data_IF_780048376065
#
_entry.id   IF_780048376065
#
_cell.length_a   1.000
_cell.length_b   1.000
_cell.length_c   1.000
_cell.angle_alpha   90.00
_cell.angle_beta   90.00
_cell.angle_gamma   90.00
#
_symmetry.space_group_name_H-M   'P 1'
#
loop_
_entity.id
_entity.type
_entity.pdbx_description
1 polymer ?
#
# COMPACT_ATOMS: atom_id res chain seq x y z
N UNK A 1 -13.32 12.06 -4.47
CA UNK A 1 -13.03 11.55 -3.08
C UNK A 1 -11.73 9.94 -2.95
N UNK A 2 -11.28 9.95 -1.89
CA UNK A 2 -10.53 9.04 -2.22
C UNK A 2 -10.58 7.24 -1.33
N UNK A 3 -10.85 6.30 -1.74
CA UNK A 3 -11.02 5.18 -1.16
C UNK A 3 -10.15 5.00 0.00
N UNK A 4 -8.97 5.39 0.32
CA UNK A 4 -8.28 4.64 1.37
C UNK A 4 -8.33 6.21 2.26
N UNK A 5 -7.69 7.14 2.18
CA UNK A 5 -6.70 8.26 2.28
C UNK A 5 -7.32 9.52 1.69
N UNK A 6 -7.74 10.25 2.43
CA UNK A 6 -8.35 11.75 2.20
C UNK A 6 -7.38 12.70 3.08
N UNK A 7 -7.87 14.24 2.63
CA UNK A 7 -7.42 15.26 3.28
C UNK A 7 -7.62 14.68 4.94
N UNK A 8 -8.65 14.78 5.77
CA UNK A 8 -8.50 14.43 6.86
C UNK A 8 -7.74 13.34 7.54
N UNK A 9 -6.79 12.54 6.46
CA UNK A 9 -5.66 11.35 7.06
C UNK A 9 -4.90 12.10 7.72
N UNK A 10 -4.25 11.72 8.67
CA UNK A 10 -3.21 11.81 10.01
C UNK A 10 -2.32 11.32 9.90
N UNK A 11 -1.38 11.43 9.73
CA UNK A 11 -0.29 10.06 8.59
C UNK A 11 0.75 10.38 10.22
N UNK A 12 1.10 9.10 10.92
CA UNK A 12 1.84 8.67 11.42
C UNK A 12 3.05 8.30 10.66
N UNK A 13 4.43 7.78 11.52
CA UNK A 13 5.83 7.41 10.67
C UNK A 13 6.45 6.65 11.91
N UNK A 14 6.16 5.10 11.59
CA UNK A 14 6.71 4.66 12.82
C UNK A 14 8.27 3.84 12.09
N UNK A 15 9.15 4.30 12.80
CA UNK A 15 10.68 4.67 12.53
C UNK A 15 11.27 6.11 11.62
N UNK A 16 10.34 6.46 12.25
CA UNK A 16 10.49 8.37 11.61
C UNK A 16 12.02 8.92 11.15
N UNK A 17 13.23 8.10 12.71
CA UNK A 17 14.27 9.02 12.69
C UNK A 17 14.99 7.97 11.65
N UNK A 18 15.12 7.35 11.55
CA UNK A 18 15.15 6.43 10.15
C UNK A 18 16.04 7.08 9.34
N UNK A 19 16.81 6.67 8.20
CA UNK A 19 17.17 7.23 6.85
C UNK A 19 15.85 7.22 5.87
N UNK A 20 15.12 6.12 5.60
CA UNK A 20 14.28 6.09 4.65
C UNK A 20 12.84 6.78 5.59
N UNK A 21 12.89 6.29 6.86
CA UNK A 21 11.58 6.81 7.97
C UNK A 21 11.57 8.36 7.41
N UNK A 22 12.71 9.17 7.39
CA UNK A 22 12.66 10.35 7.80
C UNK A 22 12.53 11.23 6.52
N UNK A 23 13.61 10.64 5.25
CA UNK A 23 13.38 10.92 3.93
C UNK A 23 11.60 10.99 3.07
N UNK A 24 10.88 9.62 3.78
CA UNK A 24 9.91 9.65 3.07
C UNK A 24 8.49 10.49 3.85
N UNK A 25 8.67 10.66 5.19
CA UNK A 25 8.50 11.73 5.85
C UNK A 25 8.19 13.12 5.55
N UNK A 26 9.43 13.34 4.88
CA UNK A 26 9.35 14.98 4.14
C UNK A 26 8.60 15.05 3.00
N UNK A 27 9.07 13.86 2.20
CA UNK A 27 8.31 13.55 0.74
C UNK A 27 7.02 13.78 0.77
N UNK A 28 6.26 13.15 1.73
CA UNK A 28 4.84 13.17 1.80
C UNK A 28 4.16 14.28 2.66
N UNK A 29 4.73 14.85 3.08
CA UNK A 29 4.59 16.62 3.99
C UNK A 29 4.73 17.29 2.67
N UNK A 30 5.88 17.37 1.67
CA UNK A 30 5.94 18.51 0.54
C UNK A 30 4.75 18.17 -0.23
N UNK A 31 4.48 16.69 -0.20
CA UNK A 31 3.23 16.44 -1.28
C UNK A 31 2.29 17.03 -0.74
N UNK A 32 1.93 17.55 0.07
CA UNK A 32 0.65 17.81 0.72
C UNK A 32 -0.20 17.22 2.20
N UNK A 33 0.20 15.84 2.30
CA UNK A 33 -0.17 14.95 3.34
C UNK A 33 0.49 15.75 4.65
N UNK A 34 -0.68 15.48 5.90
CA UNK A 34 -0.63 15.42 6.95
C UNK A 34 -0.22 15.05 7.81
N UNK A 35 1.81 14.75 8.05
CA UNK A 35 2.42 14.42 8.98
C UNK A 35 1.97 14.49 10.07
N UNK A 36 1.77 14.07 11.12
CA UNK A 36 1.39 14.68 12.53
C UNK A 36 2.08 14.48 13.72
N UNK A 37 2.38 13.00 13.34
CA UNK A 37 3.48 12.17 14.18
C UNK A 37 4.48 10.72 13.60
N UNK A 38 5.87 11.24 14.68
CA UNK A 38 7.08 10.15 14.52
C UNK A 38 6.77 9.50 15.72
N UNK A 39 7.42 7.79 15.31
CA UNK A 39 7.54 6.64 16.49
C UNK A 39 8.54 6.00 15.92
N UNK A 40 9.37 6.48 17.37
CA UNK A 40 10.70 5.82 17.73
C UNK A 40 10.81 5.28 18.90
N UNK A 41 10.90 4.17 19.08
CA UNK A 41 11.14 3.42 21.00
C UNK A 41 12.82 4.25 21.40
N UNK A 42 12.79 4.90 22.32
CA UNK A 42 13.91 5.55 22.87
C UNK A 42 14.62 6.87 22.32
N UNK A 43 13.14 7.30 21.72
CA UNK A 43 13.74 8.39 20.82
C UNK A 43 12.23 9.62 21.26
N UNK A 44 11.68 9.70 22.16
CA UNK A 44 10.58 10.19 22.43
C UNK A 44 10.72 11.71 22.92
N UNK A 45 10.04 12.45 22.98
CA UNK A 45 10.20 14.00 23.30
C UNK A 45 11.47 14.79 22.15
N UNK A 46 11.50 13.70 21.64
CA UNK A 46 12.27 14.66 20.22
C UNK A 46 11.84 15.21 19.12
N UNK A 47 11.84 15.80 18.16
CA UNK A 47 11.15 16.54 17.02
C UNK A 47 12.06 16.48 15.95
N UNK A 48 11.45 16.20 15.02
CA UNK A 48 11.98 15.98 13.11
C UNK A 48 12.48 17.55 12.58
N UNK A 49 13.35 17.23 11.57
CA UNK A 49 13.71 18.31 11.14
C UNK A 49 12.37 19.17 10.45
N UNK A 50 11.18 18.71 10.31
CA UNK A 50 9.78 19.10 10.10
C UNK A 50 9.10 19.82 10.99
N UNK A 51 9.63 19.74 12.07
CA UNK A 51 9.12 19.77 13.40
C UNK A 51 7.79 18.89 13.93
N UNK A 52 8.26 17.49 13.42
CA UNK A 52 7.04 16.57 13.30
C UNK A 52 7.49 15.64 14.96
N UNK A 53 6.68 16.06 15.89
CA UNK A 53 6.96 15.11 17.32
C UNK A 53 7.20 13.79 17.48
N UNK A 54 8.42 13.16 18.26
CA UNK A 54 8.33 12.07 18.06
C UNK A 54 8.14 10.97 19.47
N UNK A 55 7.67 10.01 19.24
CA UNK A 55 6.99 9.37 20.52
C UNK A 55 7.80 8.15 20.70
N UNK A 56 7.52 7.60 21.86
CA UNK A 56 8.60 6.25 22.19
C UNK A 56 7.27 4.97 21.69
N UNK A 57 5.94 5.19 21.69
CA UNK A 57 4.94 4.09 21.46
C UNK A 57 3.76 4.44 20.28
N UNK A 58 2.79 4.22 19.61
CA UNK A 58 2.15 4.13 18.77
C UNK A 58 0.96 4.85 20.02
N UNK A 59 0.31 4.15 20.34
CA UNK A 59 -0.23 4.99 21.42
C UNK A 59 -0.54 6.61 21.77
N UNK A 60 0.71 6.85 22.61
CA UNK A 60 1.38 8.04 22.38
C UNK A 60 1.13 8.90 21.48
N UNK A 61 1.90 8.36 20.11
CA UNK A 61 1.25 9.46 19.16
C UNK A 61 -0.12 9.50 18.74
N UNK A 62 -0.78 8.36 18.56
CA UNK A 62 -2.06 8.40 18.79
C UNK A 62 -3.21 9.19 19.63
N UNK A 63 -2.95 9.55 20.76
CA UNK A 63 -3.70 10.01 22.19
C UNK A 63 -3.20 11.29 21.90
N UNK A 64 -1.74 11.84 21.50
CA UNK A 64 -1.27 13.53 21.34
C UNK A 64 -1.46 13.94 20.25
N UNK A 65 -1.81 12.98 19.13
CA UNK A 65 -2.20 13.73 17.78
C UNK A 65 -3.41 13.14 17.14
N UNK A 66 -4.33 12.28 17.39
CA UNK A 66 -5.20 11.95 16.44
C UNK A 66 -4.35 11.29 15.66
N UNK A 67 -3.26 10.33 15.21
CA UNK A 67 -3.06 10.53 14.17
C UNK A 67 -4.19 8.79 13.54
N UNK A 68 -4.38 8.63 12.45
CA UNK A 68 -5.43 7.72 11.80
C UNK A 68 -5.00 6.75 10.76
N UNK A 69 -3.92 7.27 10.52
CA UNK A 69 -2.70 6.21 9.46
C UNK A 69 -1.27 6.05 9.99
N UNK A 70 -1.05 4.74 9.87
CA UNK A 70 0.42 4.33 9.96
C UNK A 70 1.27 4.07 9.00
N UNK A 71 2.12 4.55 8.92
CA UNK A 71 3.22 4.20 7.82
C UNK A 71 4.40 3.59 8.51
N UNK A 72 4.79 2.13 7.89
CA UNK A 72 5.86 1.70 8.79
C UNK A 72 7.21 1.91 7.86
N UNK A 73 7.88 1.85 8.35
CA UNK A 73 9.50 2.01 7.65
C UNK A 73 10.53 1.22 8.70
N UNK A 74 10.15 0.51 9.72
CA UNK A 74 10.61 0.07 10.54
C UNK A 74 11.88 -1.27 10.23
N UNK A 75 12.82 -1.79 10.72
CA UNK A 75 13.68 -3.47 9.63
C UNK A 75 12.43 -4.18 9.57
N UNK A 76 12.65 -5.20 8.75
CA UNK A 76 11.81 -6.24 8.96
C UNK A 76 11.83 -7.30 10.05
N UNK A 77 12.42 -7.72 10.76
CA UNK A 77 12.25 -8.51 11.79
C UNK A 77 10.92 -7.49 13.31
N UNK A 78 11.02 -6.53 12.75
CA UNK A 78 10.39 -5.75 13.77
C UNK A 78 9.21 -4.91 13.19
N UNK A 79 8.77 -5.25 11.28
CA UNK A 79 7.74 -4.86 11.21
C UNK A 79 5.97 -5.72 11.37
N UNK A 80 6.32 -6.87 12.02
CA UNK A 80 5.05 -7.53 12.70
C UNK A 80 4.34 -7.02 13.59
N UNK A 81 5.47 -7.29 14.59
CA UNK A 81 5.41 -6.07 16.25
C UNK A 81 4.71 -5.19 16.09
N UNK A 82 5.17 -3.49 14.97
CA UNK A 82 5.09 -2.63 14.53
C UNK A 82 3.53 -2.53 13.90
N UNK A 83 3.20 -3.51 12.89
CA UNK A 83 1.21 -3.34 12.59
C UNK A 83 0.60 -3.98 14.08
N UNK A 84 1.15 -5.15 14.61
CA UNK A 84 0.54 -5.17 15.75
C UNK A 84 0.19 -3.87 16.82
N UNK A 85 1.10 -3.24 16.83
CA UNK A 85 1.31 -2.13 18.32
C UNK A 85 -0.06 -1.42 17.69
N UNK A 86 0.35 -0.76 16.20
CA UNK A 86 -0.56 0.19 15.34
C UNK A 86 -2.41 0.31 15.79
N UNK A 87 -2.36 -1.24 15.57
CA UNK A 87 -3.32 -1.66 15.61
C UNK A 87 -4.17 -2.22 16.99
N UNK A 88 -3.52 -2.50 18.04
CA UNK A 88 -3.88 -2.09 19.47
C UNK A 88 -4.36 -0.28 19.97
N UNK A 89 -3.15 0.44 19.11
CA UNK A 89 -3.31 1.58 19.46
C UNK A 89 -4.86 1.81 19.01
N UNK A 90 -5.59 0.83 18.07
CA UNK A 90 -7.01 1.64 17.26
C UNK A 90 -6.46 2.68 16.17
N UNK A 91 -5.76 2.19 15.31
CA UNK A 91 -5.38 2.95 13.96
C UNK A 91 -6.33 2.30 13.00
N UNK A 92 -6.86 2.93 12.06
CA UNK A 92 -7.71 2.13 11.49
C UNK A 92 -6.97 1.48 10.11
N UNK A 93 -6.00 2.41 9.60
CA UNK A 93 -5.07 2.29 8.38
C UNK A 93 -3.80 2.05 8.72
N UNK A 94 -3.34 0.79 7.77
CA UNK A 94 -1.62 0.75 8.61
C UNK A 94 -1.42 0.25 6.95
N UNK A 95 0.43 1.02 6.32
CA UNK A 95 0.71 0.77 5.17
C UNK A 95 2.04 0.13 5.62
N UNK A 96 2.77 -0.99 5.59
CA UNK A 96 3.75 -1.50 5.64
C UNK A 96 4.69 -1.53 4.76
N UNK A 97 5.66 -0.83 4.31
CA UNK A 97 6.73 -0.63 3.19
C UNK A 97 8.07 -2.28 3.27
N UNK A 98 7.84 -2.37 4.43
CA UNK A 98 9.33 -2.73 4.50
C UNK A 98 8.76 -4.43 3.99
N UNK A 99 10.03 -4.72 3.54
CA UNK A 99 10.42 -6.07 2.41
C UNK A 99 11.24 -7.40 3.21
N UNK A 100 10.83 -8.51 3.29
CA UNK A 100 11.65 -9.54 4.00
C UNK A 100 10.93 -9.59 5.37
N UNK A 101 9.84 -9.28 5.62
CA UNK A 101 9.25 -9.82 6.68
C UNK A 101 8.90 -11.46 7.15
N UNK A 102 9.50 -11.96 7.44
CA UNK A 102 8.99 -13.93 7.96
C UNK A 102 7.78 -13.89 7.46
N UNK A 103 7.20 -15.25 6.74
CA UNK A 103 5.91 -15.60 6.80
C UNK A 103 5.33 -16.21 7.69
N UNK A 104 5.98 -16.48 8.31
CA UNK A 104 5.63 -17.35 9.69
C UNK A 104 4.98 -15.87 10.61
N UNK A 105 5.72 -15.32 10.86
CA UNK A 105 5.31 -13.72 10.95
C UNK A 105 4.15 -13.03 11.01
N UNK A 106 4.07 -13.26 9.44
CA UNK A 106 2.95 -12.36 9.19
C UNK A 106 1.66 -13.52 8.85
N UNK A 107 1.90 -14.79 9.39
CA UNK A 107 0.73 -15.50 9.36
C UNK A 107 -0.25 -15.04 10.72
N UNK A 108 1.22 -14.83 11.51
CA UNK A 108 0.39 -14.12 12.70
C UNK A 108 -0.37 -12.73 12.76
N UNK A 109 0.22 -12.15 12.24
CA UNK A 109 -0.17 -10.70 11.93
C UNK A 109 -1.44 -10.83 11.16
N UNK A 110 -1.79 -11.77 9.96
CA UNK A 110 -3.36 -11.49 9.37
C UNK A 110 -4.30 -12.36 10.29
N UNK A 111 -3.95 -13.49 10.96
CA UNK A 111 -4.81 -13.84 12.04
C UNK A 111 -5.41 -12.82 13.13
N UNK A 112 -4.03 -12.15 13.34
CA UNK A 112 -4.12 -11.48 14.74
C UNK A 112 -5.94 -9.93 14.24
N UNK A 113 -5.12 -9.45 13.17
CA UNK A 113 -6.24 -8.31 12.23
C UNK A 113 -7.53 -8.97 12.75
N UNK A 114 -7.83 -9.95 11.48
CA UNK A 114 -9.01 -11.17 11.58
C UNK A 114 -9.75 -10.52 12.64
N UNK A 115 -9.54 -10.11 13.75
CA UNK A 115 -10.52 -9.73 14.69
C UNK A 115 -10.42 -8.07 15.06
N UNK A 116 -10.01 -7.43 14.13
CA UNK A 116 -9.74 -5.73 14.00
C UNK A 116 -10.69 -5.32 13.81
N UNK A 117 -10.72 -3.72 13.29
CA UNK A 117 -11.38 -2.99 11.88
C UNK A 117 -10.10 -2.66 11.28
N UNK A 118 -8.99 -2.82 11.37
CA UNK A 118 -7.66 -2.60 11.16
C UNK A 118 -7.35 -3.04 9.62
N UNK A 119 -7.22 -2.00 8.53
CA UNK A 119 -6.75 -2.30 7.50
C UNK A 119 -5.66 -2.18 7.01
N UNK A 120 -4.87 -3.31 6.93
CA UNK A 120 -3.72 -3.64 6.30
C UNK A 120 -3.10 -3.20 4.66
N UNK A 121 -2.32 -2.60 4.15
CA UNK A 121 -1.36 -2.31 3.49
C UNK A 121 -0.27 -2.81 3.39
N UNK A 122 -0.15 -3.91 2.35
CA UNK A 122 1.09 -4.27 2.47
C UNK A 122 0.96 -5.67 3.11
N UNK A 123 2.37 -5.80 3.18
CA UNK A 123 3.66 -5.44 3.43
C UNK A 123 4.79 -5.63 2.11
N UNK A 124 5.86 -4.51 2.35
CA UNK A 124 6.41 -5.00 0.53
C UNK A 124 5.88 -4.41 -0.29
N UNK A 125 5.10 -2.75 0.12
CA UNK A 125 4.59 -2.27 -0.88
C UNK A 125 4.89 -0.77 -1.13
N UNK A 126 4.90 0.04 -2.29
CA UNK A 126 4.49 1.71 -2.21
C UNK A 126 4.20 2.00 -1.79
N UNK A 127 2.92 1.97 -0.87
CA UNK A 127 1.91 2.60 -0.01
C UNK A 127 0.70 2.87 -1.09
N UNK A 128 0.17 4.37 -0.92
CA UNK A 128 -0.57 4.69 -1.37
C UNK A 128 -0.74 6.27 -1.95
N UNK A 129 -1.24 6.51 -2.87
CA UNK A 129 -1.32 8.16 -3.27
C UNK A 129 -2.58 8.42 -3.90
N UNK A 130 -3.37 9.54 -3.38
CA UNK A 130 -4.47 10.11 -4.17
C UNK A 130 -4.20 11.75 -4.23
N UNK A 131 -4.01 11.56 -5.27
CA UNK A 131 -3.72 12.95 -6.64
C UNK A 131 -4.91 14.08 -6.30
N UNK A 132 -5.93 13.38 -6.32
CA UNK A 132 -7.42 14.51 -5.72
C UNK A 132 -7.09 15.12 -4.92
N UNK A 133 -7.25 14.27 -2.96
CA UNK A 133 -7.15 15.12 -1.81
C UNK A 133 -5.74 14.94 -1.45
N UNK A 134 -4.65 15.34 -2.76
CA UNK A 134 -3.33 15.64 -2.19
C UNK A 134 -2.64 14.68 -1.09
N UNK A 135 -2.88 13.43 -1.05
CA UNK A 135 -2.65 12.79 0.59
C UNK A 135 -1.32 11.41 -0.47
N UNK A 136 -0.44 11.38 0.28
CA UNK A 136 0.66 10.49 0.16
C UNK A 136 1.03 9.35 1.17
N UNK A 137 0.83 8.72 0.97
CA UNK A 137 1.28 7.61 2.36
C UNK A 137 2.17 6.56 1.70
N UNK A 138 3.42 6.78 1.43
CA UNK A 138 4.28 6.05 1.17
C UNK A 138 5.52 6.37 0.08
N UNK A 139 5.73 5.67 -0.50
CA UNK A 139 7.42 5.97 -1.82
C UNK A 139 7.02 6.37 -3.15
N UNK A 140 5.92 6.04 -3.43
CA UNK A 140 5.35 7.15 -4.59
C UNK A 140 5.68 7.99 -4.88
N UNK A 141 6.42 8.06 -6.10
CA UNK A 141 6.86 9.48 -6.42
C UNK A 141 5.72 10.22 -7.03
N UNK A 142 5.72 11.01 -5.84
CA UNK A 142 4.30 12.42 -6.36
C UNK A 142 4.45 12.78 -7.81
N UNK A 143 5.62 13.33 -8.21
CA UNK A 143 5.39 14.33 -9.41
C UNK A 143 5.12 13.47 -10.96
N UNK A 144 5.09 11.94 -10.93
CA UNK A 144 4.22 11.60 -11.83
C UNK A 144 2.72 11.01 -11.82
N UNK A 145 2.38 11.63 -10.48
CA UNK A 145 0.79 11.58 -10.46
C UNK A 145 0.07 12.65 -10.76
N UNK A 146 -1.38 12.79 -11.80
CA UNK A 146 -1.70 13.71 -11.63
C UNK A 146 -3.22 13.87 -11.43
N UNK A 147 -3.67 14.34 -10.26
CA UNK A 147 -5.58 14.80 -10.05
C UNK A 147 -6.27 14.11 -11.22
N UNK A 148 -7.32 12.59 -11.11
CA UNK A 148 -7.81 12.38 -11.92
C UNK A 148 -8.87 11.44 -11.61
N UNK A 149 -9.76 10.47 -13.17
CA UNK A 149 -10.68 9.67 -12.66
C UNK A 149 -10.30 7.98 -12.86
N UNK A 150 -9.02 7.89 -12.75
CA UNK A 150 -8.54 6.33 -13.39
C UNK A 150 -7.73 5.94 -11.84
N UNK A 151 -8.35 5.02 -11.19
CA UNK A 151 -8.38 4.09 -9.94
C UNK A 151 -6.72 3.39 -10.51
N UNK A 152 -5.82 3.15 -9.78
CA UNK A 152 -4.92 1.94 -10.12
C UNK A 152 -4.36 1.05 -8.88
N UNK A 153 -4.74 -0.09 -9.17
CA UNK A 153 -4.57 -1.40 -8.03
C UNK A 153 -3.26 -2.22 -8.23
N UNK A 154 -1.71 -2.52 -7.94
CA UNK A 154 -0.94 -3.07 -8.13
C UNK A 154 -0.26 -3.91 -7.03
N UNK A 155 0.15 -4.95 -7.26
CA UNK A 155 1.07 -5.89 -7.00
C UNK A 155 3.10 -5.31 -6.30
N UNK A 156 2.96 -4.37 -7.88
CA UNK A 156 4.47 -3.68 -7.89
C UNK A 156 4.32 -2.22 -7.89
N UNK A 157 5.60 -1.64 -7.26
CA UNK A 157 5.70 -0.57 -7.16
C UNK A 157 6.35 0.47 -8.65
N UNK A 158 7.26 -0.55 -8.89
CA UNK A 158 8.16 -0.46 -9.87
C UNK A 158 6.97 0.04 -11.19
N UNK A 159 6.34 -1.45 -11.59
CA UNK A 159 4.85 -1.14 -12.70
C UNK A 159 3.82 -0.25 -12.81
N UNK A 160 3.71 0.02 -11.24
CA UNK A 160 2.70 1.03 -10.96
C UNK A 160 3.51 2.55 -11.36
N UNK A 161 4.37 2.92 -11.10
CA UNK A 161 5.04 4.18 -11.54
C UNK A 161 5.01 4.07 -12.64
N UNK A 162 5.39 3.01 -13.63
CA UNK A 162 5.81 2.88 -15.17
C UNK A 162 4.14 3.40 -15.47
N UNK A 163 3.38 2.37 -15.30
CA UNK A 163 1.84 2.42 -15.81
C UNK A 163 1.54 3.78 -15.43
N UNK A 164 1.27 4.60 -14.14
CA UNK A 164 1.03 6.01 -14.34
C UNK A 164 1.56 7.05 -14.73
N UNK A 165 2.87 6.66 -15.06
CA UNK A 165 3.51 7.60 -15.88
C UNK A 165 3.11 8.01 -17.28
N UNK A 166 2.85 6.43 -17.96
CA UNK A 166 2.29 6.60 -18.88
C UNK A 166 0.74 7.14 -19.25
N UNK A 167 0.14 6.98 -18.35
CA UNK A 167 -1.22 7.78 -18.33
C UNK A 167 -1.33 8.80 -18.03
N UNK A 168 -0.25 9.70 -17.07
CA UNK A 168 0.04 10.91 -17.12
C UNK A 168 0.58 11.61 -17.96
N UNK A 169 1.86 11.06 -18.87
CA UNK A 169 2.40 11.54 -19.71
C UNK A 169 0.73 11.63 -20.99
N UNK A 170 -0.40 10.89 -21.04
CA UNK A 170 -1.69 10.82 -22.16
C UNK A 170 -2.22 11.91 -21.59
N UNK A 171 -2.06 12.39 -20.66
CA UNK A 171 -3.30 13.51 -19.93
C UNK A 171 -3.74 12.95 -18.81
N UNK A 172 -4.18 11.78 -18.51
CA UNK A 172 -5.24 10.71 -17.70
C UNK A 172 -4.84 10.77 -16.29
N UNK A 173 -5.13 11.20 -15.69
CA UNK A 173 -5.18 11.68 -14.10
C UNK A 173 -5.93 10.56 -13.72
N UNK A 174 -5.14 9.84 -11.76
CA UNK A 174 -5.87 8.74 -11.43
C UNK A 174 -6.06 9.80 -9.92
N UNK A 175 -7.74 9.16 -9.77
CA UNK A 175 -8.31 8.88 -8.39
C UNK A 175 -7.86 8.94 -7.05
N UNK A 176 -7.12 7.17 -7.07
CA UNK A 176 -6.33 6.82 -6.09
C UNK A 176 -5.41 5.67 -7.15
N UNK A 177 -4.22 5.60 -6.19
CA UNK A 177 -3.07 4.10 -6.50
C UNK A 177 -2.76 3.79 -5.59
N UNK A 178 -3.01 2.39 -5.35
CA UNK A 178 -2.93 1.35 -4.47
C UNK A 178 -2.23 0.73 -4.88
N UNK A 179 -0.66 0.23 -3.78
CA UNK A 179 0.20 -0.73 -4.04
C UNK A 179 -0.32 -1.83 -2.90
N UNK A 180 -1.34 -3.09 -3.33
CA UNK A 180 -0.96 -4.12 -2.29
C UNK A 180 0.60 -5.12 -1.96
N UNK A 181 1.14 -4.67 -2.86
CA UNK A 181 2.28 -5.96 -2.02
C UNK A 181 2.59 -6.98 -3.23
N UNK A 182 3.98 -7.46 -2.80
CA UNK A 182 4.40 -8.41 -3.69
C UNK A 182 4.61 -9.30 -2.74
N UNK A 183 4.37 -9.60 -1.87
CA UNK A 183 4.66 -10.80 -0.69
C UNK A 183 3.41 -11.77 -0.72
N UNK A 184 3.63 -13.25 -0.39
CA UNK A 184 2.64 -14.04 -0.83
C UNK A 184 1.72 -14.15 0.28
N UNK A 185 2.03 -13.24 1.64
CA UNK A 185 0.21 -12.62 2.57
C UNK A 185 0.73 -10.92 2.77
N UNK A 186 -0.53 -10.44 1.94
CA UNK A 186 -0.49 -9.39 2.44
C UNK A 186 -2.36 -8.61 3.20
N UNK A 187 -2.07 -7.89 3.69
CA UNK A 187 -3.40 -7.67 4.31
C UNK A 187 -4.72 -7.23 3.77
N UNK A 188 -4.45 -6.78 2.56
CA UNK A 188 -5.69 -6.01 1.46
C UNK A 188 -5.47 -6.97 -0.03
N UNK A 189 -6.30 -6.92 -0.67
CA UNK A 189 -6.26 -8.13 -1.29
C UNK A 189 -6.78 -6.89 -2.82
N UNK A 190 -6.44 -7.58 -3.91
CA UNK A 190 -7.19 -6.38 -5.09
C UNK A 190 -8.96 -6.86 -4.82
N UNK A 191 -9.28 -7.79 -4.54
CA UNK A 191 -10.74 -7.98 -4.54
C UNK A 191 -11.37 -6.23 -3.55
N UNK A 192 -10.73 -6.61 -2.36
CA UNK A 192 -10.99 -5.46 -1.90
C UNK A 192 -11.13 -3.95 -2.02
N UNK A 193 -9.93 -3.73 -3.31
CA UNK A 193 -9.20 -2.37 -3.67
C UNK A 193 -10.38 -2.11 -4.89
N UNK A 194 -11.24 -3.12 -5.58
CA UNK A 194 -11.91 -3.32 -6.82
C UNK A 194 -13.40 -2.99 -5.95
N UNK A 195 -13.62 -3.66 -5.02
CA UNK A 195 -14.90 -2.67 -4.33
C UNK A 195 -15.13 -1.40 -3.73
N UNK A 196 -13.60 -1.06 -3.25
CA UNK A 196 -13.90 0.80 -3.31
C UNK A 196 -14.01 1.35 -4.14
N UNK A 197 -13.23 0.75 -4.74
CA UNK A 197 -13.41 1.22 -6.36
C UNK A 197 -14.56 1.39 -7.14
N UNK A 198 -15.45 0.16 -6.74
CA UNK A 198 -16.78 0.07 -7.75
C UNK A 198 -17.88 1.20 -7.07
N UNK A 199 -17.28 1.57 -5.15
CA UNK A 199 -18.05 2.11 -4.90
C UNK A 199 -17.95 3.69 -4.93
N UNK A 200 -17.14 3.99 -5.77
CA UNK A 200 -16.47 5.22 -5.43
C UNK A 200 -16.33 6.30 -6.90
N UNK A 201 -17.67 7.18 -6.37
CA UNK A 201 -18.53 7.92 -7.52
C UNK A 201 -16.95 8.91 -8.36
N UNK A 202 -15.60 8.87 -7.92
CA UNK A 202 -14.98 10.01 -8.78
C UNK A 202 -13.78 9.14 -9.79
N UNK A 203 -14.02 7.82 -9.54
CA UNK A 203 -13.42 6.41 -10.03
C UNK A 203 -14.08 6.07 -11.59
N UNK A 204 -13.54 6.31 -12.38
CA UNK A 204 -14.17 5.76 -13.70
C UNK A 204 -13.86 4.95 -14.22
N UNK A 205 -13.12 4.44 -14.31
CA UNK A 205 -12.38 3.06 -14.55
C UNK A 205 -10.93 2.85 -13.70
N UNK A 206 -10.72 1.60 -13.66
CA UNK A 206 -9.67 1.12 -13.35
C UNK A 206 -8.42 0.21 -13.65
N UNK A 207 -7.08 0.20 -13.55
CA UNK A 207 -6.21 -0.21 -14.15
C UNK A 207 -5.81 -1.27 -12.95
N UNK A 208 -5.62 -2.66 -12.88
CA UNK A 208 -5.53 -3.50 -12.56
C UNK A 208 -3.76 -4.15 -12.81
N UNK A 209 -2.70 -4.41 -11.86
CA UNK A 209 -1.05 -4.83 -12.87
C UNK A 209 -0.72 -5.63 -11.60
N UNK A 210 -1.43 -6.95 -12.48
CA UNK A 210 -0.98 -7.99 -11.54
C UNK A 210 0.62 -8.85 -12.04
N UNK A 211 0.82 -9.83 -11.81
CA UNK A 211 2.11 -11.02 -12.04
C UNK A 211 2.13 -12.19 -12.09
N UNK A 212 2.81 -12.89 -12.26
CA UNK A 212 3.40 -14.45 -12.15
C UNK A 212 3.09 -14.42 -10.67
N UNK A 213 2.88 -15.90 -10.21
CA UNK A 213 2.89 -15.99 -8.71
C UNK A 213 1.32 -15.77 -8.05
N UNK A 214 1.13 -17.45 -6.91
CA UNK A 214 -0.72 -17.54 -6.65
C UNK A 214 -1.51 -17.15 -7.46
N UNK A 215 -2.63 -16.99 -6.89
CA UNK A 215 -4.00 -16.91 -7.78
C UNK A 215 -5.17 -16.11 -8.09
N UNK A 216 -3.98 -14.47 -6.91
CA UNK A 216 -4.97 -13.43 -6.86
C UNK A 216 -5.83 -12.75 -8.31
N UNK A 217 -4.76 -12.60 -8.79
CA UNK A 217 -5.27 -12.20 -10.73
C UNK A 217 -6.70 -13.27 -10.89
N UNK A 218 -7.01 -14.29 -10.69
CA UNK A 218 -7.74 -15.30 -11.19
C UNK A 218 -9.02 -14.73 -9.83
N UNK A 219 -8.98 -15.01 -8.51
CA UNK A 219 -9.86 -14.66 -7.61
C UNK A 219 -10.58 -13.04 -7.87
N UNK A 220 -9.69 -12.21 -8.45
CA UNK A 220 -10.18 -10.65 -8.68
C UNK A 220 -10.73 -11.23 -9.95
N UNK A 221 -10.45 -11.57 -10.92
CA UNK A 221 -11.02 -12.13 -12.12
C UNK A 221 -12.78 -12.42 -11.97
N UNK A 222 -12.90 -13.30 -11.01
CA UNK A 222 -13.89 -13.57 -10.54
C UNK A 222 -14.69 -13.15 -10.06
N UNK A 223 -14.49 -12.36 -9.10
CA UNK A 223 -15.15 -10.88 -8.45
C UNK A 223 -16.01 -10.45 -9.62
N UNK A 224 -15.07 -9.64 -10.60
CA UNK A 224 -15.10 -8.65 -11.23
C UNK A 224 -15.93 -9.11 -12.35
N UNK A 225 -16.54 -10.24 -12.86
CA UNK A 225 -17.33 -10.47 -13.69
C UNK A 225 -18.66 -10.28 -12.74
N UNK A 226 -19.10 -10.66 -11.45
CA UNK A 226 -20.09 -10.74 -10.70
C UNK A 226 -20.74 -9.61 -10.19
N UNK A 227 -19.89 -8.49 -9.86
CA UNK A 227 -19.80 -7.58 -8.82
C UNK A 227 -19.00 -6.20 -9.81
N UNK A 228 -18.09 -6.29 -10.28
CA UNK A 228 -17.45 -4.69 -10.88
C UNK A 228 -18.03 -4.28 -12.27
N UNK A 229 -18.69 -3.33 -12.30
CA UNK A 229 -19.46 -2.84 -13.73
C UNK A 229 -18.29 -1.79 -14.34
N UNK A 230 -17.53 -1.13 -13.62
CA UNK A 230 -16.36 -0.06 -14.24
C UNK A 230 -15.93 -0.65 -15.57
N UNK A 231 -15.19 0.11 -15.94
CA UNK A 231 -14.42 -0.36 -17.17
C UNK A 231 -13.11 -0.63 -16.01
N UNK A 232 -12.56 -2.13 -16.87
CA UNK A 232 -10.95 -2.13 -15.94
C UNK A 232 -9.85 -2.72 -17.33
N UNK A 233 -8.84 -1.93 -17.27
CA UNK A 233 -7.71 -2.73 -18.16
C UNK A 233 -6.41 -3.54 -17.10
N UNK A 234 -6.07 -4.53 -17.66
CA UNK A 234 -5.47 -5.73 -16.49
C UNK A 234 -4.53 -5.72 -17.54
N UNK A 235 -2.85 -4.93 -16.80
CA UNK A 235 -1.24 -6.14 -16.96
C UNK A 235 -1.11 -7.10 -16.02
N UNK A 236 -0.83 -8.29 -16.62
CA UNK A 236 -0.37 -9.71 -16.26
C UNK A 236 1.34 -9.41 -16.95
N UNK A 237 2.23 -9.44 -15.95
CA UNK A 237 3.54 -9.35 -16.20
C UNK A 237 3.83 -10.50 -15.95
N UNK A 238 5.16 -10.99 -16.59
CA UNK A 238 6.44 -12.41 -16.60
C UNK A 238 6.17 -13.55 -17.26
N UNK A 239 5.17 -13.17 -18.81
CA UNK A 239 5.14 -14.48 -19.77
C UNK A 239 6.59 -14.99 -20.05
N UNK A 240 7.36 -14.30 -19.57
CA UNK A 240 8.85 -14.55 -19.87
C UNK A 240 9.62 -15.12 -19.03
N UNK A 241 8.96 -15.27 -17.64
CA UNK A 241 9.61 -15.79 -16.31
C UNK A 241 9.94 -17.65 -16.45
N UNK A 242 11.10 -17.75 -15.94
CA UNK A 242 11.20 -19.20 -16.17
C UNK A 242 10.42 -19.88 -14.51
N UNK A 243 9.67 -20.92 -14.63
CA UNK A 243 8.91 -21.91 -13.85
C UNK A 243 10.34 -21.82 -12.45
N UNK A 244 9.56 -21.92 -11.13
CA UNK A 244 10.32 -22.30 -10.38
C UNK A 244 11.59 -20.98 -9.54
N UNK A 245 11.83 -20.48 -10.47
CA UNK A 245 12.67 -18.81 -10.03
C UNK A 245 11.75 -17.16 -9.62
N UNK A 246 12.32 -17.38 -8.33
CA UNK A 246 12.04 -16.10 -7.98
C UNK A 246 11.77 -14.99 -8.61
N UNK A 247 11.24 -14.17 -9.47
CA UNK A 247 11.56 -13.16 -9.65
C UNK A 247 11.33 -11.65 -9.20
N UNK A 248 11.84 -11.51 -8.64
CA UNK A 248 12.02 -9.98 -7.69
C UNK A 248 11.30 -9.78 -6.20
N UNK A 249 10.03 -10.05 -6.36
CA UNK A 249 8.92 -10.08 -4.84
C UNK A 249 8.98 -11.83 -4.88
N UNK A 250 8.70 -11.88 -3.51
CA UNK A 250 8.71 -13.49 -2.95
C UNK A 250 7.60 -14.03 -3.56
N UNK A 251 6.39 -13.67 -3.82
CA UNK A 251 4.96 -14.03 -4.24
C UNK A 251 5.52 -14.19 -5.50
N UNK A 252 6.42 -13.60 -6.33
CA UNK A 252 6.26 -13.57 -7.62
C UNK A 252 7.26 -14.48 -8.20
N UNK A 253 6.54 -16.59 -8.44
CA UNK A 253 7.11 -17.61 -8.13
C UNK A 253 6.34 -18.59 -9.05
N UNK A 254 6.55 -18.64 -10.23
CA UNK A 254 5.72 -20.01 -11.06
C UNK A 254 5.86 -21.42 -10.33
N UNK A 255 5.12 -21.31 -9.33
CA UNK A 255 4.76 -22.97 -8.51
C UNK A 255 4.14 -23.89 -8.94
N UNK A 256 3.35 -23.38 -9.94
CA UNK A 256 2.27 -24.50 -10.65
C UNK A 256 1.37 -23.60 -11.96
N UNK A 257 0.60 -24.58 -12.69
CA UNK A 257 -0.47 -24.02 -13.84
C UNK A 257 -0.98 -22.68 -13.54
N UNK A 258 -1.69 -22.50 -12.51
CA UNK A 258 -2.29 -21.07 -12.05
C UNK A 258 -1.13 -19.89 -11.80
N UNK A 259 0.02 -20.31 -11.40
CA UNK A 259 0.97 -19.20 -11.34
C UNK A 259 1.41 -18.81 -12.24
N UNK A 260 1.12 -18.93 -13.83
CA UNK A 260 1.82 -18.17 -15.25
C UNK A 260 0.73 -17.16 -15.51
N UNK A 261 1.53 -16.11 -15.86
CA UNK A 261 1.07 -15.45 -16.56
C UNK A 261 -0.20 -15.68 -17.48
N UNK A 262 0.24 -16.48 -18.57
CA UNK A 262 -0.62 -17.12 -19.46
C UNK A 262 -1.58 -17.97 -18.86
N UNK A 263 -2.14 -18.12 -17.92
CA UNK A 263 -3.25 -18.97 -17.32
C UNK A 263 -4.22 -17.78 -16.67
N UNK A 264 -3.51 -16.71 -15.88
CA UNK A 264 -4.17 -14.80 -15.44
C UNK A 264 -4.80 -14.47 -16.66
N UNK A 265 -3.95 -14.51 -18.15
CA UNK A 265 -4.17 -13.72 -18.90
C UNK A 265 -5.85 -14.01 -19.96
N UNK A 266 -6.32 -15.56 -20.00
CA UNK A 266 -7.19 -15.85 -20.25
C UNK A 266 -8.76 -15.21 -19.15
#
# INVERSE_FOLDING_TARGET
MSIIADRNTRLMFQGITGKEGSYHARLCAEYGSNVVAGVTPGKGGQTTVQDVPVFDTVGQAVEATGANMSLIFVPPPFAADAIVEASDAGVPTIACIAEGIPVSDMVKVVHYLEGTETRLIGPNCPGLISPVEKVKAGIMPGHIHKPGRIGVVSRSGTLTYEAVGQLTGMGIGQSTCVGIGGDPLSGTSFIDVLEMFESDPDTDGVVMIGEIGGSREQDAAEYVKEHFNKPLAVLIVGQSAPPGRRMGHAGAIITGRAARAEEKIK
#
